data_IF_778801512991
#
_entry.id   IF_778801512991
#
_cell.length_a   1.000
_cell.length_b   1.000
_cell.length_c   1.000
_cell.angle_alpha   90.00
_cell.angle_beta   90.00
_cell.angle_gamma   90.00
#
_symmetry.space_group_name_H-M   'P 1'
#
loop_
_entity.id
_entity.type
_entity.pdbx_description
1 polymer ?
#
# COMPACT_ATOMS: atom_id res chain seq x y z
N UNK A 1 -31.98 -68.14 -33.91
CA UNK A 1 -32.86 -66.14 -33.32
C UNK A 1 -33.25 -66.80 -32.23
N UNK A 2 -32.62 -66.00 -31.32
CA UNK A 2 -32.94 -65.50 -30.33
C UNK A 2 -32.10 -64.88 -28.85
N UNK A 3 -31.79 -63.41 -28.78
CA UNK A 3 -30.94 -62.40 -28.47
C UNK A 3 -31.78 -62.67 -26.56
N UNK A 4 -30.73 -62.49 -25.51
CA UNK A 4 -30.75 -61.81 -24.69
C UNK A 4 -31.59 -61.69 -23.67
N UNK A 5 -31.53 -61.32 -22.16
CA UNK A 5 -30.80 -60.12 -21.80
C UNK A 5 -30.46 -60.53 -19.67
N UNK A 6 -29.51 -61.04 -20.04
CA UNK A 6 -29.07 -61.22 -18.44
C UNK A 6 -29.43 -59.91 -17.44
N UNK A 7 -30.01 -59.75 -16.59
CA UNK A 7 -30.15 -58.14 -15.49
C UNK A 7 -29.15 -58.83 -14.12
N UNK A 8 -27.79 -57.85 -15.10
CA UNK A 8 -26.74 -57.49 -14.01
C UNK A 8 -27.77 -56.70 -12.96
N UNK A 9 -28.27 -56.68 -11.76
CA UNK A 9 -28.24 -55.63 -10.89
C UNK A 9 -26.82 -55.03 -10.21
N UNK A 10 -26.76 -54.01 -10.50
CA UNK A 10 -25.57 -53.40 -10.31
C UNK A 10 -25.97 -51.86 -9.03
N UNK A 11 -25.69 -52.68 -7.57
CA UNK A 11 -26.02 -51.76 -6.66
C UNK A 11 -25.23 -50.50 -6.85
N UNK A 12 -26.23 -49.12 -7.12
CA UNK A 12 -25.88 -48.30 -7.03
C UNK A 12 -25.66 -47.62 -5.75
N UNK A 13 -24.42 -47.84 -5.56
CA UNK A 13 -23.51 -46.75 -4.36
C UNK A 13 -23.66 -45.14 -5.06
N UNK A 14 -23.84 -44.80 -5.12
CA UNK A 14 -24.11 -42.58 -5.12
C UNK A 14 -23.24 -42.23 -4.16
N UNK A 15 -21.79 -42.19 -5.00
CA UNK A 15 -20.86 -41.71 -4.18
C UNK A 15 -21.31 -40.00 -4.52
N UNK A 16 -21.52 -39.78 -2.93
CA UNK A 16 -21.83 -38.32 -2.74
C UNK A 16 -20.62 -37.53 -2.85
N UNK A 17 -20.12 -37.10 -3.79
CA UNK A 17 -19.10 -36.58 -3.73
C UNK A 17 -18.85 -35.12 -3.17
N UNK A 18 -18.35 -34.64 -1.98
CA UNK A 18 -18.20 -33.85 -1.27
C UNK A 18 -17.72 -33.00 -1.99
N UNK A 19 -18.22 -31.92 -2.85
CA UNK A 19 -18.08 -30.73 -3.20
C UNK A 19 -17.52 -29.93 -2.26
N UNK A 20 -15.60 -30.01 -2.25
CA UNK A 20 -15.09 -29.13 -0.73
C UNK A 20 -15.32 -27.51 -2.03
N UNK A 21 -16.13 -27.27 -0.96
CA UNK A 21 -15.92 -25.52 -1.31
C UNK A 21 -14.66 -24.76 -1.39
N UNK A 22 -14.27 -24.19 -2.42
CA UNK A 22 -12.96 -23.34 -2.36
C UNK A 22 -13.38 -22.13 -1.18
N UNK A 23 -12.39 -22.37 -0.59
CA UNK A 23 -11.82 -21.46 0.57
C UNK A 23 -12.29 -20.13 0.01
N UNK A 24 -13.06 -19.14 1.07
CA UNK A 24 -13.64 -17.87 0.51
C UNK A 24 -11.93 -17.16 0.58
N UNK A 25 -11.90 -16.49 -0.47
CA UNK A 25 -10.45 -15.55 -1.04
C UNK A 25 -10.96 -14.37 -1.79
N UNK A 26 -10.32 -13.13 -1.34
CA UNK A 26 -10.40 -11.45 -1.77
C UNK A 26 -9.80 -12.20 -3.37
N UNK A 27 -10.34 -11.07 -4.03
CA UNK A 27 -9.36 -10.77 -4.92
C UNK A 27 -8.16 -9.73 -4.73
N UNK A 28 -7.18 -10.13 -4.46
CA UNK A 28 -5.78 -9.27 -4.01
C UNK A 28 -4.30 -9.52 -4.82
N UNK A 29 -3.50 -8.62 -4.75
CA UNK A 29 -2.91 -8.54 -5.37
C UNK A 29 -1.43 -8.29 -4.51
N UNK A 30 0.05 -8.83 -4.28
CA UNK A 30 1.19 -8.18 -3.96
C UNK A 30 1.50 -6.88 -4.64
N UNK A 31 2.00 -5.81 -4.56
CA UNK A 31 2.28 -4.81 -5.02
C UNK A 31 3.50 -4.44 -4.97
N UNK A 32 4.29 -4.62 -6.10
CA UNK A 32 5.52 -3.94 -6.02
C UNK A 32 6.42 -3.08 -7.14
N UNK A 33 6.54 -1.97 -6.85
CA UNK A 33 7.52 -1.56 -7.39
C UNK A 33 8.52 -1.06 -7.31
N UNK A 34 9.30 -1.53 -8.23
CA UNK A 34 10.96 -2.13 -8.01
C UNK A 34 11.65 -1.69 -9.28
N UNK A 35 13.14 -1.73 -9.42
CA UNK A 35 13.93 -1.58 -10.08
C UNK A 35 14.75 -3.11 -10.63
N UNK A 36 15.44 -3.23 -11.23
CA UNK A 36 16.16 -4.07 -12.26
C UNK A 36 17.52 -4.24 -11.21
N UNK A 37 17.61 -2.69 -10.64
CA UNK A 37 18.90 -3.40 -9.70
C UNK A 37 18.79 -3.36 -8.31
N UNK A 38 17.48 -3.73 -7.82
CA UNK A 38 16.70 -3.97 -6.80
C UNK A 38 16.79 -5.24 -6.45
N UNK A 39 17.27 -6.09 -7.16
CA UNK A 39 16.83 -7.70 -7.56
C UNK A 39 17.13 -8.49 -6.21
N UNK A 40 18.70 -7.91 -5.65
CA UNK A 40 19.18 -8.59 -4.24
C UNK A 40 18.28 -8.71 -3.51
N UNK A 41 18.10 -7.48 -2.76
CA UNK A 41 17.19 -6.69 -1.86
C UNK A 41 15.57 -7.24 -2.13
N UNK A 42 15.09 -7.76 -2.93
CA UNK A 42 13.43 -8.19 -3.29
C UNK A 42 13.60 -9.25 -3.27
N UNK A 43 14.55 -10.26 -3.53
CA UNK A 43 14.76 -11.61 -3.13
C UNK A 43 14.76 -11.84 -1.93
N UNK A 44 15.47 -11.28 -0.88
CA UNK A 44 15.59 -11.37 0.55
C UNK A 44 13.88 -11.08 1.03
N UNK A 45 13.26 -10.18 0.59
CA UNK A 45 11.85 -9.72 0.89
C UNK A 45 10.77 -10.79 0.51
N UNK A 46 11.08 -11.42 -0.41
CA UNK A 46 10.35 -12.05 -1.04
C UNK A 46 10.08 -13.60 -0.31
N UNK A 47 11.46 -14.09 0.11
CA UNK A 47 11.85 -15.08 0.68
C UNK A 47 11.36 -15.15 2.20
N UNK A 48 11.47 -14.20 3.20
CA UNK A 48 10.92 -13.29 3.83
C UNK A 48 9.80 -13.36 3.81
N UNK A 49 8.88 -12.83 3.48
CA UNK A 49 7.17 -13.06 3.03
C UNK A 49 6.47 -14.05 2.34
N UNK A 50 7.19 -14.84 1.59
CA UNK A 50 6.65 -16.25 1.22
C UNK A 50 6.98 -16.88 2.50
N UNK A 51 7.30 -17.30 3.76
CA UNK A 51 7.90 -17.92 4.71
C UNK A 51 6.97 -17.19 5.55
N UNK A 52 6.28 -16.18 6.09
CA UNK A 52 5.63 -15.57 7.17
C UNK A 52 4.04 -15.55 6.64
N UNK A 53 4.30 -15.60 5.04
CA UNK A 53 2.76 -15.15 5.19
C UNK A 53 2.36 -16.13 3.14
N UNK A 54 3.02 -15.96 2.58
CA UNK A 54 2.30 -16.16 0.65
C UNK A 54 2.24 -17.36 0.46
N UNK A 55 3.30 -17.87 1.20
CA UNK A 55 3.38 -19.39 0.43
C UNK A 55 2.70 -20.28 0.94
N UNK A 56 1.44 -20.16 1.95
CA UNK A 56 -0.12 -20.48 2.63
C UNK A 56 -1.13 -19.82 1.40
N UNK A 57 -0.92 -19.06 1.58
CA UNK A 57 -2.05 -18.10 0.72
C UNK A 57 -1.72 -18.09 -1.09
N UNK A 58 -0.62 -17.88 -0.98
CA UNK A 58 -0.37 -17.82 -2.72
C UNK A 58 -0.72 -16.77 -3.36
N UNK A 59 -0.76 -15.58 -2.56
CA UNK A 59 -1.39 -14.23 -4.14
C UNK A 59 -0.56 -14.13 -4.83
N UNK A 60 -1.34 -13.44 -5.66
CA UNK A 60 -0.16 -13.21 -6.62
C UNK A 60 0.51 -12.00 -6.76
N UNK A 61 1.77 -12.09 -7.48
CA UNK A 61 2.64 -10.72 -7.13
C UNK A 61 2.42 -9.87 -8.59
N UNK A 62 2.46 -8.72 -8.02
CA UNK A 62 2.74 -8.26 -9.29
C UNK A 62 3.60 -6.86 -9.70
N UNK A 63 4.61 -6.49 -10.23
CA UNK A 63 5.97 -6.20 -10.13
C UNK A 63 5.72 -5.40 -11.22
N UNK A 64 5.80 -4.06 -10.85
CA UNK A 64 6.21 -2.42 -11.97
C UNK A 64 7.52 -1.95 -11.40
N UNK A 65 8.00 -1.47 -13.06
CA UNK A 65 9.49 -0.80 -13.30
C UNK A 65 9.09 0.27 -14.00
N UNK A 66 9.66 1.61 -14.19
CA UNK A 66 9.50 2.15 -14.90
C UNK A 66 10.72 1.57 -16.64
N UNK A 67 11.06 0.84 -16.48
CA UNK A 67 12.18 0.55 -17.61
C UNK A 67 11.59 -1.12 -17.63
N UNK A 68 11.97 -1.59 -18.17
CA UNK A 68 11.54 -2.87 -18.72
C UNK A 68 12.16 -4.12 -17.93
N UNK A 69 11.92 -5.13 -17.42
CA UNK A 69 12.70 -5.90 -16.47
C UNK A 69 12.92 -6.84 -17.47
N UNK A 70 14.53 -6.91 -16.66
CA UNK A 70 15.61 -8.03 -17.45
C UNK A 70 15.34 -9.00 -17.29
N UNK A 71 15.55 -10.18 -18.36
CA UNK A 71 14.99 -11.74 -18.34
C UNK A 71 15.72 -12.18 -16.64
N UNK A 72 17.35 -12.24 -16.74
CA UNK A 72 17.42 -12.37 -15.17
C UNK A 72 16.71 -11.73 -13.74
N UNK A 73 16.11 -10.60 -14.23
CA UNK A 73 14.97 -10.44 -12.90
C UNK A 73 13.78 -11.13 -12.88
N UNK A 74 13.29 -11.33 -14.06
CA UNK A 74 11.99 -12.02 -14.35
C UNK A 74 12.08 -13.54 -13.91
N UNK A 75 13.24 -14.31 -14.44
CA UNK A 75 13.48 -15.78 -13.95
C UNK A 75 13.78 -16.16 -12.74
N UNK A 76 14.35 -15.20 -11.87
CA UNK A 76 14.86 -15.23 -10.31
C UNK A 76 13.73 -14.45 -9.17
N UNK A 77 13.41 -13.95 -9.74
CA UNK A 77 11.83 -13.57 -9.02
C UNK A 77 10.71 -14.53 -9.17
N UNK A 78 10.36 -15.40 -10.35
CA UNK A 78 9.36 -16.49 -10.45
C UNK A 78 10.06 -17.57 -9.67
N UNK A 79 11.56 -17.68 -9.27
CA UNK A 79 11.90 -18.95 -9.09
C UNK A 79 11.73 -18.99 -7.39
N UNK A 80 11.31 -17.74 -6.53
CA UNK A 80 11.27 -17.48 -5.18
C UNK A 80 9.88 -17.93 -4.60
N UNK A 81 8.79 -18.05 -5.46
CA UNK A 81 7.12 -18.24 -4.97
C UNK A 81 6.87 -19.05 -5.99
N UNK A 82 5.81 -19.90 -5.52
CA UNK A 82 4.71 -21.17 -6.40
C UNK A 82 3.34 -20.13 -6.96
N UNK A 83 3.13 -18.47 -6.05
CA UNK A 83 2.05 -17.76 -6.63
C UNK A 83 2.45 -16.92 -8.37
N UNK A 84 1.52 -16.93 -8.46
CA UNK A 84 1.35 -16.43 -10.45
C UNK A 84 2.39 -15.02 -10.06
N UNK A 85 3.11 -14.69 -11.21
CA UNK A 85 3.58 -13.74 -11.16
C UNK A 85 3.79 -12.69 -11.97
N UNK A 86 3.18 -11.39 -11.96
CA UNK A 86 2.89 -11.02 -13.40
C UNK A 86 3.94 -9.66 -13.30
N UNK A 87 4.68 -8.92 -14.49
CA UNK A 87 5.36 -8.18 -15.11
C UNK A 87 4.99 -6.86 -15.77
N UNK A 88 5.12 -5.72 -15.61
CA UNK A 88 4.55 -4.70 -16.33
C UNK A 88 5.77 -3.65 -16.11
N UNK A 89 5.37 -2.78 -17.13
CA UNK A 89 6.52 -1.40 -17.24
C UNK A 89 5.22 -0.30 -17.17
N UNK A 90 5.89 0.57 -16.40
CA UNK A 90 4.78 1.88 -16.45
C UNK A 90 5.18 3.01 -17.58
N UNK A 91 3.36 3.24 -17.71
CA UNK A 91 3.15 3.85 -19.36
C UNK A 91 4.47 5.54 -18.95
N UNK A 92 5.45 5.42 -20.11
CA UNK A 92 5.85 6.98 -20.26
C UNK A 92 5.44 7.68 -19.44
N UNK A 93 4.11 8.05 -20.51
CA UNK A 93 3.08 9.39 -19.32
C UNK A 93 3.09 9.47 -18.05
N UNK A 94 2.78 8.17 -17.57
CA UNK A 94 3.03 8.11 -16.29
C UNK A 94 3.97 8.34 -15.53
N UNK A 95 5.05 8.63 -15.97
CA UNK A 95 6.50 8.62 -15.04
C UNK A 95 7.43 9.42 -15.80
N UNK A 96 6.85 10.34 -16.44
CA UNK A 96 7.51 11.74 -16.80
C UNK A 96 6.76 13.21 -16.38
N UNK A 97 7.38 14.11 -16.54
CA UNK A 97 7.43 15.46 -16.36
C UNK A 97 6.02 16.17 -16.67
N UNK A 98 5.15 16.09 -16.34
CA UNK A 98 4.01 16.94 -17.28
C UNK A 98 4.09 17.99 -17.87
N UNK A 99 3.50 18.32 -19.03
CA UNK A 99 3.55 19.56 -19.75
C UNK A 99 3.64 20.97 -18.86
N UNK A 100 2.33 20.59 -17.85
CA UNK A 100 1.98 21.80 -17.51
C UNK A 100 3.13 22.45 -16.34
N UNK A 101 4.14 21.50 -16.23
CA UNK A 101 5.07 21.97 -15.29
C UNK A 101 6.08 23.21 -15.66
N UNK A 102 6.21 24.02 -15.19
CA UNK A 102 7.43 24.81 -15.99
C UNK A 102 8.91 24.51 -15.48
N UNK A 103 9.64 23.69 -16.52
CA UNK A 103 10.83 23.59 -16.65
C UNK A 103 11.70 24.89 -15.73
N UNK A 104 12.00 25.67 -15.84
CA UNK A 104 13.08 26.45 -15.04
C UNK A 104 12.42 26.68 -13.81
N UNK A 105 11.34 26.67 -13.21
CA UNK A 105 10.82 26.80 -12.02
C UNK A 105 10.92 25.44 -11.24
N UNK A 106 11.29 24.61 -11.98
CA UNK A 106 11.97 23.50 -11.60
C UNK A 106 13.16 22.68 -11.21
N UNK A 107 13.96 23.24 -12.34
CA UNK A 107 15.50 23.23 -11.98
C UNK A 107 15.76 24.17 -10.63
N UNK A 108 14.88 26.27 -11.03
CA UNK A 108 15.33 26.01 -9.36
C UNK A 108 15.12 25.54 -8.03
N UNK A 109 14.24 25.04 -8.15
CA UNK A 109 13.61 24.25 -7.21
C UNK A 109 14.45 23.08 -6.75
N UNK A 110 15.13 22.42 -7.97
CA UNK A 110 16.15 21.20 -7.52
C UNK A 110 16.84 21.54 -6.84
N UNK A 111 17.60 22.87 -7.46
CA UNK A 111 18.68 23.66 -7.11
C UNK A 111 19.05 23.72 -5.78
N UNK A 112 17.61 24.53 -5.18
CA UNK A 112 17.34 24.91 -3.92
C UNK A 112 17.47 23.53 -3.12
N UNK A 113 16.46 22.96 -3.29
CA UNK A 113 16.20 21.32 -2.40
C UNK A 113 17.70 21.02 -2.07
N UNK A 114 18.56 21.12 -3.24
CA UNK A 114 19.85 20.39 -3.28
C UNK A 114 20.77 21.50 -2.12
N UNK A 115 20.72 22.40 -2.26
CA UNK A 115 21.51 23.62 -1.35
C UNK A 115 20.85 23.34 -0.33
N UNK A 116 19.24 23.25 0.61
CA UNK A 116 18.98 22.90 1.96
C UNK A 116 19.34 21.43 2.43
N UNK A 117 19.66 20.46 1.73
CA UNK A 117 19.95 19.38 1.95
C UNK A 117 18.38 18.32 2.28
N UNK A 118 17.29 19.03 1.45
CA UNK A 118 16.01 18.36 1.74
C UNK A 118 16.53 16.93 0.84
N UNK A 119 15.65 15.46 1.73
CA UNK A 119 16.65 14.21 1.07
C UNK A 119 15.26 14.11 -0.32
N UNK A 120 15.98 13.74 -1.17
CA UNK A 120 15.96 13.52 -2.52
C UNK A 120 15.13 14.42 -2.99
N UNK A 121 15.82 15.53 -2.26
CA UNK A 121 14.59 17.11 -3.05
C UNK A 121 15.29 17.25 -4.67
N UNK A 122 16.71 16.47 -4.76
CA UNK A 122 17.30 16.79 -6.33
C UNK A 122 17.15 16.12 -7.23
N UNK A 123 16.52 14.19 -6.74
CA UNK A 123 16.40 12.99 -7.49
C UNK A 123 14.89 12.89 -7.96
N UNK A 124 15.08 13.41 -9.54
CA UNK A 124 14.24 13.41 -10.50
C UNK A 124 13.55 12.06 -10.55
N UNK A 125 13.73 10.73 -10.46
CA UNK A 125 13.11 9.66 -10.25
C UNK A 125 12.51 9.23 -9.17
N UNK A 126 12.63 9.91 -8.05
CA UNK A 126 11.68 9.76 -6.18
C UNK A 126 10.78 10.64 -6.44
N UNK A 127 10.64 12.08 -7.24
CA UNK A 127 9.14 12.67 -7.50
C UNK A 127 8.49 11.77 -8.33
N UNK A 128 8.94 11.31 -9.73
CA UNK A 128 8.60 10.43 -10.09
C UNK A 128 7.64 9.15 -9.76
N UNK A 129 8.56 8.42 -8.51
CA UNK A 129 7.66 7.48 -7.93
C UNK A 129 6.46 8.02 -7.06
N UNK A 130 6.96 9.40 -6.19
CA UNK A 130 6.13 9.80 -5.29
C UNK A 130 4.56 9.84 -6.30
N UNK A 131 4.77 10.72 -7.26
CA UNK A 131 3.60 10.90 -8.24
C UNK A 131 2.87 9.37 -8.73
N UNK A 132 3.81 8.76 -8.92
CA UNK A 132 2.88 7.15 -9.72
C UNK A 132 2.21 6.60 -8.83
N UNK A 133 3.08 6.51 -7.46
CA UNK A 133 2.10 6.00 -6.63
C UNK A 133 1.04 6.56 -5.55
N UNK A 134 1.35 8.11 -6.22
CA UNK A 134 0.05 8.71 -5.29
C UNK A 134 -1.19 8.54 -6.42
N UNK A 135 -0.74 8.20 -7.66
CA UNK A 135 -2.27 8.93 -8.79
C UNK A 135 -2.30 7.63 -9.75
N UNK A 136 -1.24 6.43 -10.19
CA UNK A 136 -1.32 6.00 -11.36
C UNK A 136 -0.98 4.71 -11.32
N UNK A 137 -0.58 3.54 -10.05
CA UNK A 137 -0.35 2.16 -10.10
C UNK A 137 -1.75 1.51 -9.93
N UNK A 138 -2.41 2.09 -9.00
CA UNK A 138 -4.09 1.47 -9.04
C UNK A 138 -4.75 1.42 -10.25
N UNK A 139 -4.68 2.40 -11.46
CA UNK A 139 -5.15 1.92 -13.03
C UNK A 139 -4.66 1.24 -14.04
N UNK A 140 -3.04 0.75 -13.43
CA UNK A 140 -2.13 0.13 -14.37
C UNK A 140 -3.09 -0.78 -14.70
N UNK A 141 -3.10 -1.50 -16.27
CA UNK A 141 -3.84 -2.75 -16.78
C UNK A 141 -3.70 -3.83 -15.93
N UNK A 142 -2.62 -4.13 -15.97
CA UNK A 142 -2.42 -5.53 -14.68
C UNK A 142 -3.02 -5.68 -13.09
N UNK A 143 -3.32 -4.65 -13.10
CA UNK A 143 -3.81 -4.23 -11.23
C UNK A 143 -5.81 -4.22 -11.26
N UNK A 144 -5.76 -3.93 -12.51
CA UNK A 144 -7.43 -3.59 -12.57
C UNK A 144 -8.72 -4.36 -12.07
N UNK A 145 -7.68 -6.04 -12.11
CA UNK A 145 -8.73 -7.05 -12.70
C UNK A 145 -9.03 -7.25 -10.55
N UNK A 146 -7.78 -6.71 -9.41
CA UNK A 146 -7.99 -6.80 -8.33
C UNK A 146 -8.71 -5.58 -7.56
N UNK A 147 -9.34 -6.12 -6.23
CA UNK A 147 -10.18 -5.20 -5.40
C UNK A 147 -9.03 -4.80 -4.13
N UNK A 148 -8.23 -5.48 -4.12
CA UNK A 148 -7.19 -5.22 -2.76
C UNK A 148 -6.17 -5.58 -3.59
N UNK A 149 -4.86 -4.45 -2.63
CA UNK A 149 -3.08 -4.64 -2.89
C UNK A 149 -2.72 -4.82 -1.56
N UNK A 150 -1.94 -5.06 -1.44
CA UNK A 150 -0.36 -5.31 -0.24
C UNK A 150 0.70 -4.42 -0.61
N UNK A 151 1.06 -3.71 -0.75
CA UNK A 151 2.21 -2.78 -1.06
C UNK A 151 3.64 -3.19 -0.39
N UNK A 152 4.16 -3.92 -0.74
CA UNK A 152 5.59 -4.59 -0.25
C UNK A 152 6.60 -3.96 -1.48
N UNK A 153 7.75 -3.51 -0.18
CA UNK A 153 9.28 -3.05 -1.28
C UNK A 153 10.37 -3.65 -1.11
N UNK A 154 11.83 -3.67 -1.64
CA UNK A 154 12.73 -4.14 -1.33
C UNK A 154 13.02 -3.71 -0.19
N UNK A 155 14.13 -4.91 0.24
CA UNK A 155 14.96 -4.37 1.90
C UNK A 155 13.54 -4.16 3.08
N UNK A 156 12.58 -5.09 2.82
CA UNK A 156 11.72 -4.78 4.35
C UNK A 156 11.72 -6.28 5.24
N UNK A 157 11.37 -6.18 6.37
CA UNK A 157 10.95 -7.52 6.53
C UNK A 157 10.28 -7.66 7.40
N UNK A 158 9.41 -8.82 7.23
CA UNK A 158 8.35 -9.73 8.65
C UNK A 158 8.88 -10.48 8.97
N UNK A 159 8.54 -10.37 10.50
CA UNK A 159 8.97 -10.62 11.82
C UNK A 159 7.75 -11.90 12.55
N UNK A 160 6.59 -11.74 12.12
CA UNK A 160 5.66 -12.76 12.31
C UNK A 160 5.13 -14.02 11.59
N UNK A 161 4.68 -14.95 11.70
CA UNK A 161 4.00 -15.68 10.90
C UNK A 161 2.61 -15.71 11.01
N UNK A 162 1.75 -15.07 9.92
CA UNK A 162 0.50 -14.95 9.48
C UNK A 162 -0.15 -15.65 9.52
N UNK A 163 -1.13 -16.67 10.54
CA UNK A 163 -1.93 -17.77 10.64
C UNK A 163 -3.17 -16.88 9.81
N UNK A 164 -3.47 -15.91 9.63
CA UNK A 164 -4.74 -15.59 8.56
C UNK A 164 -4.35 -14.70 7.08
N UNK A 165 -5.49 -14.67 7.04
CA UNK A 165 -5.35 -13.54 5.86
C UNK A 165 -5.95 -12.49 5.54
N UNK A 166 -5.14 -11.33 5.48
CA UNK A 166 -5.07 -9.74 5.66
C UNK A 166 -5.89 -9.53 5.18
N UNK A 167 -5.79 -10.06 3.28
CA UNK A 167 -7.34 -9.37 2.71
C UNK A 167 -8.38 -10.06 3.08
N UNK A 168 -8.51 -11.55 3.63
CA UNK A 168 -9.88 -11.92 3.46
C UNK A 168 -10.51 -10.84 5.02
N UNK A 169 -9.17 -10.82 5.80
CA UNK A 169 -9.73 -9.92 6.98
C UNK A 169 -10.51 -8.36 6.78
N UNK A 170 -9.48 -7.61 5.99
CA UNK A 170 -9.78 -6.18 5.44
C UNK A 170 -10.93 -6.44 4.35
N UNK A 171 -11.59 -7.82 3.70
CA UNK A 171 -13.22 -7.67 3.14
C UNK A 171 -14.03 -8.10 4.36
N UNK A 172 -14.01 -8.52 5.16
CA UNK A 172 -15.28 -9.42 5.81
C UNK A 172 -15.08 -8.34 7.44
N UNK A 173 -14.39 -7.65 7.44
CA UNK A 173 -14.60 -6.27 8.26
C UNK A 173 -14.80 -4.77 7.65
N UNK A 174 -14.90 -5.04 6.27
CA UNK A 174 -15.37 -3.70 5.54
C UNK A 174 -14.19 -2.75 5.43
N UNK A 175 -12.51 -3.16 6.22
CA UNK A 175 -11.78 -2.06 6.49
C UNK A 175 -11.47 -1.77 4.75
N UNK A 176 -11.10 -0.66 4.24
CA UNK A 176 -10.40 0.10 2.70
C UNK A 176 -9.05 0.66 3.47
N UNK A 177 -8.41 0.36 4.34
CA UNK A 177 -6.76 1.41 4.68
C UNK A 177 -6.60 0.68 5.75
N UNK A 178 -5.39 -0.16 5.60
CA UNK A 178 -4.49 -1.00 6.47
C UNK A 178 -3.16 -0.32 6.32
N UNK A 179 -2.44 0.16 7.67
CA UNK A 179 -1.52 0.36 8.14
C UNK A 179 -0.51 -0.53 9.17
N UNK A 180 0.54 0.04 9.22
CA UNK A 180 1.77 -0.90 10.48
C UNK A 180 2.86 0.24 11.56
N UNK A 181 2.70 1.59 10.38
CA UNK A 181 3.90 2.58 10.83
C UNK A 181 3.08 3.83 10.78
N UNK A 182 3.15 4.53 11.50
CA UNK A 182 3.06 6.09 11.07
C UNK A 182 4.04 7.08 11.36
N UNK A 183 4.05 8.12 10.36
CA UNK A 183 5.89 8.99 10.96
C UNK A 183 5.04 10.36 10.81
N UNK A 184 5.72 11.40 11.39
CA UNK A 184 5.90 12.85 11.22
C UNK A 184 6.83 13.11 9.82
N UNK A 185 6.16 13.96 9.08
CA UNK A 185 6.63 13.81 7.34
C UNK A 185 7.74 15.19 7.97
N UNK A 186 8.29 15.29 7.42
CA UNK A 186 9.67 16.90 7.25
C UNK A 186 8.64 17.51 6.38
N UNK A 187 8.27 19.54 7.04
CA UNK A 187 7.53 20.44 6.87
C UNK A 187 8.07 20.53 5.59
N UNK A 188 9.74 20.76 5.41
CA UNK A 188 10.10 21.12 3.91
C UNK A 188 10.23 20.83 2.58
N UNK A 189 9.93 19.05 3.40
CA UNK A 189 9.26 18.40 1.46
C UNK A 189 7.72 18.89 1.14
N UNK A 190 6.67 19.31 2.31
CA UNK A 190 5.46 19.52 1.90
C UNK A 190 4.98 21.12 2.16
N UNK A 191 5.60 21.82 2.04
CA UNK A 191 5.11 23.39 3.10
C UNK A 191 3.72 23.77 1.72
N UNK A 192 3.51 23.40 1.34
CA UNK A 192 2.46 23.74 0.10
C UNK A 192 1.16 22.88 0.36
N UNK A 193 1.56 21.43 0.57
CA UNK A 193 -0.11 20.14 0.31
C UNK A 193 -1.25 20.21 1.58
N UNK A 194 -0.92 21.01 2.79
CA UNK A 194 -2.00 21.21 3.03
C UNK A 194 -2.58 22.52 3.00
N UNK A 195 -2.04 23.63 2.41
CA UNK A 195 -3.25 24.42 1.79
C UNK A 195 -4.00 24.35 0.91
N UNK A 196 -3.14 23.51 -0.57
CA UNK A 196 -3.87 22.79 -1.56
C UNK A 196 -4.95 21.70 -1.27
N UNK A 197 -4.93 21.03 -0.15
CA UNK A 197 -5.73 20.18 0.32
C UNK A 197 -7.17 20.72 0.78
N UNK A 198 -6.63 21.98 2.00
CA UNK A 198 -8.04 22.50 2.36
C UNK A 198 -8.77 23.22 0.91
N UNK A 199 -7.74 23.82 0.22
CA UNK A 199 -8.45 24.27 -1.18
C UNK A 199 -9.58 23.53 -2.16
N UNK A 200 -8.53 22.47 -2.05
CA UNK A 200 -9.62 21.15 -2.62
C UNK A 200 -11.02 20.76 -2.01
N UNK A 201 -10.72 20.86 -0.62
CA UNK A 201 -12.04 20.49 0.06
C UNK A 201 -13.33 21.26 0.31
N UNK A 202 -12.70 23.01 0.03
CA UNK A 202 -13.25 24.14 0.36
C UNK A 202 -14.11 23.83 -0.98
N UNK A 203 -13.46 23.62 -2.25
CA UNK A 203 -14.06 23.93 -3.89
C UNK A 203 -14.93 22.53 -3.91
N UNK A 204 -14.90 21.25 -2.97
CA UNK A 204 -15.39 19.98 -3.12
C UNK A 204 -15.70 19.50 -2.05
N UNK A 205 -16.57 20.18 -0.86
CA UNK A 205 -17.08 19.80 -0.03
C UNK A 205 -17.73 18.40 -0.36
N UNK A 206 -18.76 17.77 -1.14
CA UNK A 206 -19.21 16.29 -1.10
C UNK A 206 -18.29 15.27 -1.45
N UNK A 207 -16.72 15.66 -1.72
CA UNK A 207 -15.59 14.50 -1.44
C UNK A 207 -15.12 14.70 -0.18
N UNK A 208 -15.39 15.52 0.84
CA UNK A 208 -14.63 15.04 2.21
C UNK A 208 -15.63 15.34 2.62
N UNK A 209 -16.08 14.01 2.71
CA UNK A 209 -17.60 13.79 3.85
C UNK A 209 -16.94 14.08 5.35
N UNK A 210 -15.33 13.23 5.47
CA UNK A 210 -15.10 13.15 6.93
C UNK A 210 -13.83 14.26 7.60
N UNK A 211 -13.97 15.40 6.50
CA UNK A 211 -13.33 16.21 7.43
C UNK A 211 -12.83 16.88 8.14
N UNK A 212 -14.27 17.02 8.98
CA UNK A 212 -14.87 17.20 10.32
C UNK A 212 -14.82 16.26 11.78
N UNK A 213 -14.06 14.72 11.00
CA UNK A 213 -14.48 13.60 11.95
C UNK A 213 -12.67 13.08 12.06
N UNK A 214 -12.59 12.17 10.37
CA UNK A 214 -11.38 11.47 10.38
C UNK A 214 -10.19 12.29 10.72
N UNK A 215 -10.08 13.25 9.65
CA UNK A 215 -8.94 14.13 9.13
C UNK A 215 -8.80 14.69 10.36
N UNK A 216 -9.33 15.13 11.56
CA UNK A 216 -8.92 15.96 12.62
C UNK A 216 -7.83 15.47 13.13
N UNK A 217 -7.51 13.90 12.88
CA UNK A 217 -6.28 12.70 13.65
C UNK A 217 -5.31 13.61 13.11
N UNK A 218 -5.55 14.29 12.10
CA UNK A 218 -4.47 14.65 11.36
C UNK A 218 -3.90 16.39 11.21
N UNK A 219 -4.28 16.92 12.28
CA UNK A 219 -4.52 18.33 12.81
C UNK A 219 -4.44 19.20 13.80
N UNK A 220 -3.51 19.86 14.40
CA UNK A 220 -3.04 20.40 15.10
C UNK A 220 -4.16 22.29 14.41
N UNK A 221 -5.37 22.36 15.48
CA UNK A 221 -6.03 23.47 15.11
C UNK A 221 -6.21 23.75 13.99
N UNK A 222 -5.98 24.13 13.27
CA UNK A 222 -6.49 24.69 11.67
C UNK A 222 -4.88 24.03 10.82
N UNK A 223 -4.38 23.74 11.35
CA UNK A 223 -2.88 23.12 10.63
C UNK A 223 -2.62 21.47 10.49
N UNK A 224 -2.17 20.85 9.26
CA UNK A 224 -1.68 19.79 9.07
C UNK A 224 -0.70 19.11 10.45
N UNK A 225 -0.86 18.39 11.23
CA UNK A 225 0.30 18.17 12.10
C UNK A 225 1.20 16.92 11.61
N UNK A 226 1.34 17.15 10.53
CA UNK A 226 2.53 16.28 9.61
C UNK A 226 2.41 14.57 9.29
N UNK A 227 1.17 14.00 10.79
CA UNK A 227 1.37 12.75 10.86
C UNK A 227 0.98 12.25 9.43
N UNK A 228 1.55 11.06 9.15
CA UNK A 228 1.01 10.47 8.43
C UNK A 228 1.40 8.51 8.43
N UNK A 229 0.64 7.86 7.82
CA UNK A 229 0.94 6.52 7.53
C UNK A 229 2.21 6.37 6.64
N UNK A 230 2.96 5.42 6.89
CA UNK A 230 4.37 5.36 6.32
C UNK A 230 3.80 4.18 4.95
N UNK A 231 3.91 4.76 3.71
CA UNK A 231 3.29 3.90 2.57
C UNK A 231 3.77 2.70 1.86
N UNK A 232 4.68 2.59 2.39
CA UNK A 232 5.92 1.65 2.24
C UNK A 232 5.26 -0.17 2.57
N UNK A 233 4.55 0.35 3.67
CA UNK A 233 2.96 -1.11 3.82
C UNK A 233 2.26 -0.23 3.66
N UNK A 234 1.00 -1.23 2.94
CA UNK A 234 -0.49 -0.57 2.96
C UNK A 234 -0.90 -2.07 2.25
N UNK A 235 -1.82 -2.53 3.04
CA UNK A 235 -3.17 -3.46 2.76
C UNK A 235 -4.42 -2.20 2.17
N UNK A 236 -4.59 -2.12 1.40
CA UNK A 236 -5.71 -0.80 1.01
C UNK A 236 -6.68 -1.59 -0.30
N UNK A 237 -7.95 -0.94 -0.11
CA UNK A 237 -9.19 -1.58 -1.07
C UNK A 237 -8.54 -0.38 -2.37
N UNK A 238 -8.53 -1.01 -3.73
CA UNK A 238 -8.26 0.10 -4.99
C UNK A 238 -9.08 0.75 -5.35
N UNK A 239 -10.22 0.41 -4.49
CA UNK A 239 -11.48 1.03 -5.10
C UNK A 239 -11.50 2.51 -4.13
N UNK A 240 -11.17 2.75 -3.30
CA UNK A 240 -10.50 3.71 -2.81
C UNK A 240 -9.85 4.86 -3.62
N UNK A 241 -8.68 4.32 -4.08
CA UNK A 241 -8.30 5.22 -4.94
C UNK A 241 -8.38 5.94 -6.40
N UNK A 242 -9.87 4.76 -6.95
CA UNK A 242 -10.22 4.51 -8.16
C UNK A 242 -11.43 5.56 -8.02
N UNK A 243 -12.15 5.70 -6.61
CA UNK A 243 -13.26 6.61 -6.62
C UNK A 243 -13.01 7.95 -7.03
N UNK A 244 -14.18 8.69 -7.68
CA UNK A 244 -13.91 9.77 -8.34
C UNK A 244 -13.26 11.20 -7.47
N UNK A 245 -13.49 10.90 -5.96
CA UNK A 245 -13.15 11.92 -4.96
C UNK A 245 -11.87 11.76 -4.69
N UNK A 246 -11.02 10.90 -5.49
CA UNK A 246 -9.80 10.24 -4.92
C UNK A 246 -8.68 10.92 -6.27
N UNK A 247 -9.41 10.69 -7.13
CA UNK A 247 -9.15 11.23 -8.93
C UNK A 247 -9.13 12.69 -8.44
N UNK A 248 -9.85 13.45 -8.47
CA UNK A 248 -10.61 14.79 -8.16
C UNK A 248 -9.37 15.30 -7.42
N UNK A 249 -9.14 14.43 -6.17
CA UNK A 249 -8.22 15.46 -5.64
C UNK A 249 -6.52 15.06 -5.91
N UNK A 250 -6.18 14.19 -6.24
CA UNK A 250 -4.73 13.83 -7.08
C UNK A 250 -4.70 14.95 -8.29
N UNK A 251 -5.95 15.10 -9.59
CA UNK A 251 -5.48 15.63 -10.29
C UNK A 251 -5.77 17.15 -10.07
N UNK A 252 -6.02 17.34 -8.60
CA UNK A 252 -6.11 18.70 -8.13
C UNK A 252 -4.88 19.33 -7.93
N UNK A 253 -3.91 18.17 -6.85
CA UNK A 253 -2.86 17.91 -6.58
C UNK A 253 -1.54 18.28 -7.91
N UNK A 254 -1.70 17.36 -8.91
CA UNK A 254 -0.53 17.22 -9.46
C UNK A 254 -0.62 17.91 -10.50
N UNK A 255 -1.89 18.90 -10.51
CA UNK A 255 -1.88 20.38 -11.63
C UNK A 255 -1.08 21.67 -10.68
N UNK A 256 -1.56 21.63 -9.17
CA UNK A 256 -0.68 22.70 -8.21
C UNK A 256 0.71 22.09 -8.35
N UNK A 257 1.44 20.69 -8.88
CA UNK A 257 2.79 20.56 -8.87
C UNK A 257 3.50 21.09 -7.97
N UNK A 258 3.41 20.35 -6.69
CA UNK A 258 4.05 20.12 -5.24
C UNK A 258 4.78 19.27 -5.31
N UNK A 259 4.60 17.78 -6.75
CA UNK A 259 5.14 16.94 -6.45
C UNK A 259 6.45 16.93 -7.14
N UNK A 260 6.77 18.22 -8.02
CA UNK A 260 7.67 18.26 -8.62
C UNK A 260 8.52 19.66 -7.87
N UNK A 261 7.81 20.76 -8.13
CA UNK A 261 8.28 21.78 -7.05
C UNK A 261 8.83 21.95 -5.96
N UNK A 262 8.05 21.14 -4.99
CA UNK A 262 8.52 20.84 -3.56
C UNK A 262 8.71 19.40 -3.40
N UNK A 263 8.44 18.09 -2.60
CA UNK A 263 8.74 16.65 -2.46
C UNK A 263 7.48 15.98 -1.94
N UNK A 264 6.36 16.36 -2.98
CA UNK A 264 5.36 15.79 -2.06
C UNK A 264 5.34 14.27 -2.20
N UNK A 265 5.33 13.67 -1.12
CA UNK A 265 5.17 12.12 -0.63
C UNK A 265 4.27 11.37 -1.01
N UNK A 266 3.83 10.17 -2.11
CA UNK A 266 2.51 9.59 -1.65
C UNK A 266 1.98 9.45 -0.34
N UNK A 267 2.50 9.14 0.93
CA UNK A 267 2.48 8.56 2.00
C UNK A 267 1.29 9.98 2.61
N UNK A 268 1.68 11.35 2.71
CA UNK A 268 0.94 12.69 3.37
C UNK A 268 -0.14 12.29 2.49
N UNK A 269 0.20 12.30 0.67
CA UNK A 269 -1.22 12.03 0.13
C UNK A 269 -2.36 11.52 0.45
N UNK A 270 -2.10 10.29 0.13
CA UNK A 270 -3.11 9.05 0.38
C UNK A 270 -3.70 9.15 2.55
N UNK A 271 -2.53 9.66 2.94
CA UNK A 271 -2.96 10.04 4.49
C UNK A 271 -4.15 10.49 4.53
N UNK A 272 -4.34 11.95 4.11
CA UNK A 272 -4.68 13.89 3.89
C UNK A 272 -6.27 12.56 2.98
N UNK A 273 -6.08 12.42 2.34
CA UNK A 273 -7.25 11.79 1.24
C UNK A 273 -7.93 10.56 2.18
N UNK A 274 -7.32 9.08 3.06
CA UNK A 274 -8.35 8.48 4.00
C UNK A 274 -8.88 9.24 5.06
N UNK A 275 -7.83 10.46 5.68
CA UNK A 275 -8.74 11.39 6.89
C UNK A 275 -9.71 12.35 5.92
N UNK A 276 -10.11 12.67 4.90
CA UNK A 276 -11.26 13.38 4.44
C UNK A 276 -11.80 12.42 3.80
N UNK A 277 -11.94 11.08 3.61
CA UNK A 277 -12.71 10.25 2.52
C UNK A 277 -13.21 9.39 3.53
N UNK A 278 -12.41 8.75 4.30
CA UNK A 278 -12.88 7.32 4.87
C UNK A 278 -13.69 7.80 6.61
N UNK A 279 -14.53 7.32 6.99
CA UNK A 279 -14.62 6.65 8.68
C UNK A 279 -13.72 6.43 9.41
N UNK A 280 -13.00 6.54 10.40
CA UNK A 280 -12.05 5.86 11.65
C UNK A 280 -12.30 4.25 11.39
N UNK A 281 -13.81 3.84 11.14
CA UNK A 281 -14.47 2.57 11.17
C UNK A 281 -13.48 1.23 9.72
N UNK A 282 -13.20 2.31 8.80
CA UNK A 282 -12.47 1.66 7.59
C UNK A 282 -11.08 1.56 7.86
N UNK A 283 -10.42 2.47 8.43
CA UNK A 283 -9.29 2.27 8.35
C UNK A 283 -8.66 1.21 9.80
N UNK A 284 -7.58 0.43 9.59
CA UNK A 284 -7.00 -0.78 10.06
C UNK A 284 -5.48 -0.49 10.28
N UNK A 285 -5.49 -0.37 11.68
CA UNK A 285 -3.61 -0.53 12.07
C UNK A 285 -3.83 -1.98 12.54
N UNK A 286 -2.55 -2.59 11.71
CA UNK A 286 -2.03 -3.89 11.87
C UNK A 286 -0.83 -4.07 13.08
N UNK A 287 -1.51 -3.91 13.73
CA UNK A 287 -0.94 -4.20 15.65
C UNK A 287 0.18 -5.35 15.37
N UNK A 288 -0.47 -6.41 14.81
CA UNK A 288 -0.03 -8.04 14.96
C UNK A 288 0.93 -8.16 13.75
N UNK A 289 1.35 -7.47 12.76
CA UNK A 289 1.67 -7.42 11.56
C UNK A 289 3.52 -6.75 11.89
N UNK A 290 4.16 -7.79 12.62
CA UNK A 290 5.58 -7.14 12.79
C UNK A 290 6.46 -6.79 11.67
N UNK A 291 6.99 -5.35 11.30
CA UNK A 291 7.52 -4.92 10.04
C UNK A 291 8.40 -4.13 10.22
N UNK A 292 9.64 -4.05 9.69
CA UNK A 292 10.52 -3.69 9.60
C UNK A 292 11.08 -3.20 8.02
N UNK A 293 11.00 -1.61 7.82
CA UNK A 293 11.68 -0.66 6.97
C UNK A 293 12.94 0.23 7.42
N UNK A 294 14.03 0.11 7.41
CA UNK A 294 14.92 0.55 8.20
C UNK A 294 14.83 2.12 8.12
N UNK A 295 15.36 2.89 9.05
CA UNK A 295 15.46 2.27 10.49
C UNK A 295 14.03 2.29 11.36
N UNK A 296 12.86 2.13 10.56
CA UNK A 296 11.77 2.00 11.35
C UNK A 296 11.13 0.06 11.44
N UNK A 297 11.02 0.31 12.95
CA UNK A 297 9.93 -1.59 12.88
C UNK A 297 8.75 -1.30 13.96
N UNK A 298 7.64 -1.90 13.41
CA UNK A 298 6.70 -1.72 14.27
C UNK A 298 6.59 -3.26 14.87
N UNK A 299 6.95 -3.65 16.10
CA UNK A 299 6.76 -4.87 16.81
C UNK A 299 5.84 -4.49 18.23
N UNK A 300 4.48 -5.36 18.05
CA UNK A 300 3.79 -5.24 19.27
C UNK A 300 4.43 -5.91 20.58
N UNK A 301 4.41 -5.30 21.85
CA UNK A 301 4.61 -5.71 23.26
C UNK A 301 3.93 -6.64 23.67
N UNK A 302 2.37 -6.93 22.95
CA UNK A 302 1.92 -8.14 23.65
C UNK A 302 2.18 -9.26 23.44
N UNK A 303 2.03 -10.19 24.21
CA UNK A 303 2.36 -11.51 24.78
C UNK A 303 2.02 -12.30 24.01
N UNK A 304 0.91 -12.24 23.15
CA UNK A 304 -0.39 -13.09 22.12
C UNK A 304 0.28 -12.61 20.90
N UNK A 305 0.77 -11.81 20.57
CA UNK A 305 1.41 -10.81 19.32
C UNK A 305 2.81 -11.71 19.47
N UNK A 306 3.64 -12.01 20.34
CA UNK A 306 4.75 -12.71 20.37
C UNK A 306 5.47 -14.07 20.26
N UNK A 307 4.12 -14.69 20.60
CA UNK A 307 4.29 -15.88 20.31
C UNK A 307 5.05 -16.61 18.98
N UNK A 308 5.01 -16.14 17.92
CA UNK A 308 5.35 -16.23 16.10
C UNK A 308 6.21 -15.14 15.71
N UNK A 309 6.67 -14.64 17.00
CA UNK A 309 6.97 -13.09 16.26
C UNK A 309 8.61 -12.72 16.75
N UNK A 310 9.44 -12.71 15.72
CA UNK A 310 10.66 -12.47 16.15
C UNK A 310 11.38 -11.10 15.66
N UNK A 311 11.05 -10.00 16.72
CA UNK A 311 11.96 -8.85 16.78
C UNK A 311 11.43 -8.33 18.32
N UNK A 312 12.09 -7.32 18.38
CA UNK A 312 12.39 -6.29 20.15
C UNK A 312 11.53 -5.28 19.96
N UNK A 313 10.33 -5.25 21.06
CA UNK A 313 9.68 -4.64 21.15
C UNK A 313 10.34 -2.83 21.43
N UNK A 314 11.20 -3.51 22.28
CA UNK A 314 12.13 -2.02 23.02
C UNK A 314 12.76 -0.81 21.14
N UNK A 315 12.73 -1.70 20.05
CA UNK A 315 13.22 -1.15 18.60
C UNK A 315 11.92 -1.00 18.16
N UNK A 316 10.97 -0.75 18.49
CA UNK A 316 9.45 -0.91 17.58
C UNK A 316 9.81 0.55 17.35
N UNK A 317 9.18 1.29 16.57
CA UNK A 317 9.11 3.01 16.64
C UNK A 317 8.46 3.16 17.57
N UNK A 318 9.02 3.79 18.61
CA UNK A 318 8.55 4.36 20.46
C UNK A 318 7.23 4.97 19.41
N UNK A 319 6.33 4.27 19.75
CA UNK A 319 4.38 4.98 19.85
C UNK A 319 4.51 6.42 19.42
N UNK A 320 4.70 6.70 18.32
CA UNK A 320 5.61 8.60 18.22
C UNK A 320 3.95 9.32 18.41
N UNK A 321 4.28 10.51 18.28
CA UNK A 321 2.97 11.38 19.22
C UNK A 321 2.00 10.66 17.95
N UNK A 322 2.16 10.75 16.74
CA UNK A 322 1.09 10.39 15.42
C UNK A 322 0.52 9.39 15.84
N UNK A 323 1.22 7.67 15.66
CA UNK A 323 0.10 6.44 16.54
C UNK A 323 -0.35 7.10 17.87
N UNK A 324 0.28 7.10 18.91
CA UNK A 324 -0.35 7.39 20.22
C UNK A 324 -1.92 8.48 20.12
N UNK A 325 -1.46 8.95 19.26
CA UNK A 325 -3.13 10.24 19.29
C UNK A 325 -3.66 9.80 18.51
N UNK A 326 -3.62 8.49 16.80
CA UNK A 326 -4.36 8.10 16.53
C UNK A 326 -5.49 6.73 17.11
N UNK A 327 -4.24 5.99 17.96
CA UNK A 327 -5.03 5.31 18.62
C UNK A 327 -5.80 5.73 19.72
N UNK A 328 -5.36 6.33 20.68
CA UNK A 328 -6.21 7.24 21.29
C UNK A 328 -7.37 7.69 21.10
N UNK A 329 -7.31 7.94 19.74
CA UNK A 329 -8.88 8.40 19.23
C UNK A 329 -9.71 8.22 18.58
N UNK A 330 -9.33 6.72 17.96
CA UNK A 330 -9.87 5.87 17.58
C UNK A 330 -10.37 4.85 18.00
N UNK A 331 -10.23 4.37 19.39
CA UNK A 331 -10.84 3.44 20.61
C UNK A 331 -10.74 2.40 19.69
N UNK A 332 -9.29 2.12 19.36
CA UNK A 332 -8.86 0.71 18.96
C UNK A 332 -7.96 0.22 20.13
N UNK A 333 -8.93 -0.66 20.92
CA UNK A 333 -8.03 -1.11 22.02
C UNK A 333 -6.22 -1.64 22.12
N UNK A 334 -5.79 -1.15 22.47
CA UNK A 334 -4.19 -1.44 22.12
C UNK A 334 -3.86 -2.54 23.59
N UNK A 335 -4.87 -3.50 23.75
CA UNK A 335 -4.57 -4.53 24.28
C UNK A 335 -3.99 -5.91 23.21
#
# INVERSE_FOLDING_TARGET
MLFSLAVLVLSGLAVWGRQEKKPERAKAVVFVLTRNCDLVPMVQTMRNFEKRFNSRYRYPYLFLNDEEFTEEFKKTIRGETAALVEFGTVPEAEWSVPEWVDKKKLDESFKRKKKEGVMFGDKMSYHHMCRFNAGFFFNHPLIMKYDYYWRIEPDVQFHCDLQYDPFLYMKKNNKEYGFNIMLTEFESTIPTLWKETVSFMDKNPGHAPFKDKTLKLFMDGSKYNLCHFWSNFEIASLHLWRSEAYMAYFNHLDKAGGMFYERWGDAPIHTLAVGFMLPKARIHFFKDIAYTHSPYTNCSEDPVHQINTHCNPEHSVKMNSCLQTFLAATGVDVY
#
